data_IF_318208808952
#
_entry.id   IF_318208808952
#
_cell.length_a   1.000
_cell.length_b   1.000
_cell.length_c   1.000
_cell.angle_alpha   90.00
_cell.angle_beta   90.00
_cell.angle_gamma   90.00
#
_symmetry.space_group_name_H-M   'P 1'
#
loop_
_entity.id
_entity.type
_entity.pdbx_description
1 polymer ?
#
# COMPACT_ATOMS: atom_id res chain seq x y z
N UNK A 1 23.21 -4.49 -20.18
CA UNK A 1 21.49 -4.82 -19.87
C UNK A 1 20.25 -4.83 -21.45
N UNK A 2 19.53 -5.64 -21.13
CA UNK A 2 18.85 -5.46 -22.31
C UNK A 2 17.59 -4.40 -22.42
N UNK A 3 17.11 -4.17 -23.62
CA UNK A 3 16.36 -3.27 -23.88
C UNK A 3 15.09 -3.23 -23.55
N UNK A 4 14.32 -2.02 -23.31
CA UNK A 4 13.15 -2.13 -22.18
C UNK A 4 12.03 -2.91 -23.64
N UNK A 5 10.73 -3.35 -23.19
CA UNK A 5 9.98 -3.72 -24.14
C UNK A 5 8.45 -2.98 -23.63
N UNK A 6 7.58 -2.66 -24.21
CA UNK A 6 6.07 -2.23 -23.87
C UNK A 6 4.97 -2.95 -23.78
N UNK A 7 5.09 -3.33 -22.41
CA UNK A 7 3.54 -4.46 -22.52
C UNK A 7 2.54 -3.76 -22.99
N UNK A 8 1.13 -4.80 -23.09
CA UNK A 8 0.09 -4.33 -23.55
C UNK A 8 -0.94 -3.72 -22.70
N UNK A 9 -0.44 -3.65 -21.82
CA UNK A 9 -0.69 -3.32 -20.28
C UNK A 9 -0.15 -1.27 -20.16
N UNK A 10 0.46 -1.21 -20.89
CA UNK A 10 1.49 0.15 -21.16
C UNK A 10 2.73 0.16 -20.55
N UNK A 11 3.32 -0.80 -19.53
CA UNK A 11 4.61 -0.69 -18.96
C UNK A 11 5.82 -1.16 -19.38
N UNK A 12 6.83 -0.65 -19.06
CA UNK A 12 8.13 -0.70 -19.75
C UNK A 12 8.26 -2.29 -18.63
N UNK A 13 9.42 -3.29 -19.18
CA UNK A 13 9.20 -4.78 -19.26
C UNK A 13 10.91 -5.19 -19.57
N UNK A 14 11.22 -5.35 -18.63
CA UNK A 14 12.37 -6.04 -19.21
C UNK A 14 13.34 -7.25 -19.27
N UNK A 15 12.72 -8.11 -20.35
CA UNK A 15 12.68 -9.37 -20.25
C UNK A 15 14.54 -9.89 -19.71
N UNK A 16 14.22 -11.24 -19.30
CA UNK A 16 15.56 -11.86 -19.45
C UNK A 16 16.09 -12.19 -20.82
N UNK A 17 17.53 -12.01 -20.83
CA UNK A 17 18.37 -11.65 -22.12
C UNK A 17 19.53 -12.33 -21.78
N UNK A 18 19.99 -13.59 -21.93
CA UNK A 18 21.39 -14.39 -22.35
C UNK A 18 22.12 -13.56 -20.57
N UNK A 19 21.96 -14.19 -19.80
CA UNK A 19 22.34 -14.21 -18.47
C UNK A 19 22.66 -13.75 -17.48
N UNK A 20 22.01 -12.18 -18.39
CA UNK A 20 21.95 -10.73 -17.74
C UNK A 20 21.63 -11.01 -16.47
N UNK A 21 22.39 -9.99 -15.39
CA UNK A 21 21.85 -10.19 -13.75
C UNK A 21 21.94 -8.86 -14.09
N UNK A 22 20.86 -8.06 -13.59
CA UNK A 22 20.92 -6.69 -13.40
C UNK A 22 21.09 -6.34 -11.88
N UNK A 23 21.26 -6.69 -11.25
CA UNK A 23 21.75 -6.90 -9.67
C UNK A 23 23.09 -6.53 -9.59
N UNK A 24 23.74 -7.83 -10.22
CA UNK A 24 25.41 -7.75 -10.20
C UNK A 24 26.02 -6.19 -11.08
N UNK A 25 25.34 -5.82 -12.59
CA UNK A 25 25.52 -4.71 -13.03
C UNK A 25 25.15 -3.43 -12.20
N UNK A 26 24.51 -3.41 -11.59
CA UNK A 26 24.04 -2.20 -11.11
C UNK A 26 24.68 -2.44 -9.63
N UNK A 27 25.51 -3.20 -9.28
CA UNK A 27 26.06 -3.22 -8.06
C UNK A 27 27.51 -2.72 -8.61
N UNK A 28 27.81 -2.87 -10.13
CA UNK A 28 29.40 -2.52 -10.48
C UNK A 28 29.24 -1.35 -11.41
N UNK A 29 28.11 -0.10 -11.16
CA UNK A 29 27.74 0.79 -11.63
C UNK A 29 26.88 1.83 -11.20
N UNK A 30 27.75 2.14 -9.69
CA UNK A 30 26.69 3.07 -8.92
C UNK A 30 26.57 4.80 -9.62
N UNK A 31 27.29 4.88 -10.11
CA UNK A 31 27.70 6.32 -10.91
C UNK A 31 26.15 6.30 -11.70
N UNK A 32 25.76 5.69 -12.36
CA UNK A 32 24.88 5.42 -13.43
C UNK A 32 23.66 6.13 -12.47
N UNK A 33 23.46 5.39 -11.22
CA UNK A 33 22.63 5.28 -10.44
C UNK A 33 23.01 7.10 -9.49
N UNK A 34 23.99 7.65 -9.33
CA UNK A 34 23.83 9.19 -9.05
C UNK A 34 23.54 9.88 -9.98
N UNK A 35 23.68 9.34 -11.47
CA UNK A 35 23.65 10.36 -12.28
C UNK A 35 22.17 10.70 -12.67
N UNK A 36 21.31 9.97 -12.28
CA UNK A 36 20.22 9.50 -12.32
C UNK A 36 19.14 10.00 -11.34
N UNK A 37 19.90 10.33 -10.25
CA UNK A 37 18.98 10.80 -8.92
C UNK A 37 18.64 12.05 -9.03
N UNK A 38 19.03 13.01 -9.73
CA UNK A 38 18.97 14.10 -9.70
C UNK A 38 17.42 14.37 -10.89
N UNK A 39 17.40 13.53 -11.50
CA UNK A 39 15.71 13.40 -12.41
C UNK A 39 15.15 12.92 -11.72
N UNK A 40 15.45 11.84 -10.63
CA UNK A 40 14.30 10.82 -9.73
C UNK A 40 13.63 11.83 -9.00
N UNK A 41 14.71 13.22 -8.09
CA UNK A 41 14.11 13.60 -6.81
C UNK A 41 12.76 15.05 -7.36
N UNK A 42 13.40 15.06 -9.34
CA UNK A 42 12.26 15.87 -9.66
C UNK A 42 10.58 15.22 -9.52
N UNK A 43 10.75 13.89 -9.57
CA UNK A 43 9.14 13.36 -9.57
C UNK A 43 8.33 13.85 -8.17
N UNK A 44 7.38 13.57 -8.37
CA UNK A 44 6.56 14.02 -7.17
C UNK A 44 6.97 12.63 -6.32
N UNK A 45 6.14 12.54 -4.97
CA UNK A 45 6.80 11.38 -4.23
C UNK A 45 5.77 9.74 -4.29
N UNK A 46 4.36 10.43 -5.36
CA UNK A 46 3.70 9.10 -5.67
C UNK A 46 3.76 8.78 -7.23
N UNK A 47 5.31 9.47 -8.13
CA UNK A 47 5.04 8.94 -9.47
C UNK A 47 6.01 7.53 -9.43
N UNK A 48 7.10 7.50 -8.35
CA UNK A 48 7.19 6.05 -7.91
C UNK A 48 5.99 5.27 -7.77
N UNK A 49 5.61 3.74 -8.53
CA UNK A 49 4.91 2.98 -7.49
C UNK A 49 5.48 3.03 -6.31
N UNK A 50 4.60 2.95 -4.75
CA UNK A 50 5.02 1.79 -4.36
C UNK A 50 5.37 0.28 -4.76
N UNK A 51 6.11 -0.21 -3.94
CA UNK A 51 6.56 -1.36 -4.38
C UNK A 51 5.18 -2.26 -4.00
N UNK A 52 4.04 -2.12 -3.43
CA UNK A 52 3.17 -2.41 -3.06
C UNK A 52 1.85 -1.44 -2.85
N UNK A 53 1.24 -1.32 -4.47
CA UNK A 53 0.38 -0.79 -4.66
C UNK A 53 -1.31 -1.75 -4.69
N UNK A 54 -2.08 -1.42 -3.38
CA UNK A 54 -2.88 -2.65 -3.68
C UNK A 54 -3.91 -2.46 -4.53
N UNK A 55 -4.33 -3.75 -4.95
CA UNK A 55 -4.72 -4.27 -6.02
C UNK A 55 -6.48 -3.13 -6.33
N UNK A 56 -6.94 -2.91 -7.65
CA UNK A 56 -8.16 -2.38 -7.87
C UNK A 56 -9.34 -2.73 -6.96
N UNK A 57 -9.24 -4.47 -7.51
CA UNK A 57 -10.44 -5.06 -6.44
C UNK A 57 -9.94 -5.27 -4.79
N UNK A 58 -8.72 -5.56 -4.45
CA UNK A 58 -8.62 -4.95 -3.34
C UNK A 58 -8.56 -3.65 -2.57
N UNK A 59 -8.75 -2.74 -3.40
CA UNK A 59 -9.62 -1.45 -2.65
C UNK A 59 -10.73 -1.27 -2.51
N UNK A 60 -11.98 -1.96 -3.70
CA UNK A 60 -12.70 -2.50 -3.92
C UNK A 60 -13.44 -3.37 -2.36
N UNK A 61 -12.65 -4.23 -1.89
CA UNK A 61 -12.89 -4.88 -1.17
C UNK A 61 -12.87 -4.90 0.39
N UNK A 62 -11.25 -3.54 0.03
CA UNK A 62 -11.50 -2.90 1.72
C UNK A 62 -12.50 -1.78 1.54
N UNK A 63 -13.17 -1.28 0.43
CA UNK A 63 -14.18 -0.65 0.69
C UNK A 63 -15.47 -1.28 1.45
N UNK A 64 -15.90 -1.93 0.89
CA UNK A 64 -17.23 -2.86 1.29
C UNK A 64 -16.69 -3.36 2.80
N UNK A 65 -15.71 -3.78 2.97
CA UNK A 65 -15.02 -4.06 4.86
C UNK A 65 -15.09 -2.68 5.21
N UNK A 66 -14.92 -1.43 5.23
CA UNK A 66 -15.23 -0.53 6.09
C UNK A 66 -16.71 -0.14 6.04
N UNK A 67 -17.44 -0.31 5.27
CA UNK A 67 -18.74 -0.25 5.65
C UNK A 67 -19.35 -1.70 6.25
N UNK A 68 -19.17 -3.02 6.36
CA UNK A 68 -19.42 -3.80 7.27
C UNK A 68 -18.74 -3.36 8.44
N UNK A 69 -17.40 -2.94 8.36
CA UNK A 69 -17.06 -2.46 10.10
C UNK A 69 -17.65 -1.58 10.95
N UNK A 70 -18.54 -0.42 9.94
CA UNK A 70 -19.21 0.63 10.50
C UNK A 70 -20.90 0.14 11.18
N UNK A 71 -21.17 -1.35 10.27
CA UNK A 71 -22.49 -1.68 10.87
C UNK A 71 -22.18 -2.16 11.72
N UNK A 72 -21.18 -2.81 12.25
CA UNK A 72 -20.47 -4.19 12.81
C UNK A 72 -20.41 -3.78 14.27
N UNK A 73 -20.45 -2.28 14.69
CA UNK A 73 -20.37 -1.53 16.20
C UNK A 73 -19.01 -0.20 15.94
N UNK A 74 -18.59 0.09 14.86
CA UNK A 74 -17.33 0.88 14.78
C UNK A 74 -17.78 2.15 13.65
N UNK A 75 -18.96 2.97 13.56
CA UNK A 75 -19.71 3.74 13.00
C UNK A 75 -18.58 4.80 12.19
N UNK A 76 -17.59 5.45 13.27
CA UNK A 76 -16.31 5.98 12.71
C UNK A 76 -15.29 5.69 11.57
N UNK A 77 -15.51 4.14 11.47
CA UNK A 77 -14.32 3.74 10.62
C UNK A 77 -14.40 4.21 9.52
N UNK A 78 -12.97 4.99 9.00
CA UNK A 78 -13.10 5.99 8.06
C UNK A 78 -13.10 4.58 6.51
N UNK A 79 -12.92 5.50 5.34
CA UNK A 79 -12.48 4.55 4.06
C UNK A 79 -11.31 4.40 4.29
N UNK A 80 -10.48 3.06 3.21
CA UNK A 80 -9.19 3.29 2.81
C UNK A 80 -8.60 4.26 1.89
N UNK A 81 -7.70 4.84 2.11
CA UNK A 81 -6.75 5.58 1.39
C UNK A 81 -6.28 4.51 0.06
N UNK A 82 -5.48 5.85 -0.77
CA UNK A 82 -5.08 5.18 -2.08
C UNK A 82 -4.44 3.72 -2.30
N UNK A 83 -3.26 3.87 -1.02
CA UNK A 83 -3.05 2.62 0.10
C UNK A 83 -3.17 1.46 0.09
N UNK A 84 -4.37 1.69 -0.10
CA UNK A 84 -5.35 0.50 1.40
C UNK A 84 -5.26 1.07 2.86
N UNK A 85 -4.58 1.70 3.38
CA UNK A 85 -4.76 1.94 4.35
C UNK A 85 -5.58 3.21 5.15
N UNK A 86 -6.13 2.68 6.68
CA UNK A 86 -7.19 3.30 6.99
C UNK A 86 -6.55 4.59 8.14
N UNK A 87 -6.86 5.68 7.88
CA UNK A 87 -6.30 6.51 8.87
C UNK A 87 -7.16 7.13 10.28
N UNK A 88 -7.34 7.18 10.94
CA UNK A 88 -7.98 7.09 12.09
C UNK A 88 -7.95 8.30 12.85
N UNK A 89 -7.11 9.67 12.33
CA UNK A 89 -6.39 10.47 13.21
C UNK A 89 -7.87 11.39 13.06
N UNK A 90 -8.44 11.82 12.28
CA UNK A 90 -9.85 12.73 12.03
C UNK A 90 -11.09 11.81 12.22
N UNK A 91 -10.87 11.13 12.87
CA UNK A 91 -12.04 9.91 13.41
C UNK A 91 -12.37 9.82 14.96
N UNK A 92 -13.50 9.71 15.54
CA UNK A 92 -13.90 9.22 16.79
C UNK A 92 -13.22 8.29 17.70
N UNK A 93 -12.09 7.62 16.81
CA UNK A 93 -11.20 6.26 16.85
C UNK A 93 -9.81 6.92 16.67
N UNK A 94 -9.34 7.81 16.61
CA UNK A 94 -8.30 8.63 16.90
C UNK A 94 -7.51 8.02 17.92
N UNK A 95 -8.10 7.82 19.35
CA UNK A 95 -7.25 8.08 20.20
C UNK A 95 -7.16 6.13 20.72
N UNK A 96 -7.39 5.53 19.65
CA UNK A 96 -7.84 3.92 19.55
C UNK A 96 -9.15 3.19 19.06
N UNK A 97 -9.22 2.32 19.02
CA UNK A 97 -10.42 1.35 18.92
C UNK A 97 -10.50 0.52 20.48
N UNK A 98 -11.83 0.83 20.66
CA UNK A 98 -12.17 -1.30 22.13
C UNK A 98 -11.68 -2.20 21.11
N UNK A 99 -10.89 -2.83 21.91
CA UNK A 99 -10.43 -4.41 21.31
C UNK A 99 -11.68 -4.74 21.29
N UNK A 100 -12.70 -5.40 21.55
CA UNK A 100 -13.79 -5.65 21.75
C UNK A 100 -14.58 -5.60 20.48
N UNK A 101 -14.59 -4.39 20.58
CA UNK A 101 -15.34 -3.75 19.31
C UNK A 101 -14.41 -4.44 18.00
N UNK A 102 -13.29 -4.27 17.85
CA UNK A 102 -12.22 -4.54 16.58
C UNK A 102 -12.28 -5.89 16.50
N UNK A 103 -12.39 -6.90 17.49
CA UNK A 103 -12.20 -8.31 17.27
C UNK A 103 -14.02 -8.89 17.13
N UNK A 104 -15.01 -8.06 17.18
CA UNK A 104 -16.00 -8.67 16.73
C UNK A 104 -16.38 -7.85 15.28
N UNK A 105 -16.17 -7.00 15.13
CA UNK A 105 -15.98 -6.36 13.57
C UNK A 105 -15.01 -7.27 13.16
N UNK A 106 -14.31 -7.21 13.11
CA UNK A 106 -13.20 -8.47 12.62
C UNK A 106 -13.69 -9.87 12.09
N UNK A 107 -14.02 -10.59 12.61
CA UNK A 107 -14.64 -11.65 12.61
C UNK A 107 -16.28 -11.85 11.82
N UNK A 108 -16.92 -10.81 12.32
CA UNK A 108 -18.24 -10.48 11.13
C UNK A 108 -17.60 -10.19 9.79
N UNK A 109 -16.76 -9.65 9.29
CA UNK A 109 -16.50 -8.80 8.04
C UNK A 109 -15.69 -9.69 7.62
N UNK A 110 -14.81 -11.00 8.11
CA UNK A 110 -13.59 -11.97 7.57
C UNK A 110 -13.81 -12.19 6.52
N UNK A 111 -14.96 -12.34 6.25
CA UNK A 111 -15.59 -13.28 4.42
C UNK A 111 -15.21 -12.15 3.58
N UNK A 112 -15.14 -10.99 3.76
CA UNK A 112 -15.00 -9.57 2.78
C UNK A 112 -13.45 -9.62 3.01
N UNK A 113 -12.76 -10.09 3.76
CA UNK A 113 -11.10 -9.10 4.14
C UNK A 113 -10.91 -10.10 5.12
N UNK A 114 -9.57 -10.90 4.86
CA UNK A 114 -9.24 -12.09 5.17
C UNK A 114 -7.86 -11.66 5.30
N UNK A 115 -7.01 -10.77 4.78
CA UNK A 115 -5.56 -9.43 4.92
C UNK A 115 -5.38 -8.98 6.11
N UNK A 116 -4.09 -8.27 5.67
CA UNK A 116 -3.75 -7.45 6.94
C UNK A 116 -4.62 -5.75 6.52
N UNK A 117 -4.86 -5.50 7.84
CA UNK A 117 -5.14 -4.05 7.57
C UNK A 117 -4.20 -3.36 8.20
N UNK A 118 -3.72 -2.47 7.51
CA UNK A 118 -2.95 -1.40 7.98
C UNK A 118 -3.27 0.08 7.86
N UNK A 119 -3.75 0.53 9.68
CA UNK A 119 -4.00 1.42 10.30
C UNK A 119 -2.95 2.37 11.09
N UNK A 120 -3.32 3.89 10.14
CA UNK A 120 -2.65 4.62 10.86
C UNK A 120 -3.45 5.40 12.25
N UNK A 121 -3.14 5.33 13.28
CA UNK A 121 -3.46 6.29 14.29
C UNK A 121 -2.41 7.56 14.61
N UNK A 122 -3.17 8.71 15.15
CA UNK A 122 -2.51 9.90 15.05
C UNK A 122 -1.81 9.65 16.54
N UNK A 123 -0.70 10.33 16.48
CA UNK A 123 0.50 10.69 17.73
C UNK A 123 -0.17 10.48 18.85
N UNK A 124 -0.65 9.25 19.58
CA UNK A 124 -1.07 8.69 20.61
C UNK A 124 -1.35 7.42 20.75
N UNK A 125 -1.32 6.36 19.95
CA UNK A 125 -1.63 5.11 20.07
C UNK A 125 -0.47 4.26 20.34
N UNK A 126 0.32 4.57 21.69
CA UNK A 126 1.49 4.19 22.33
C UNK A 126 1.10 2.71 22.38
N UNK A 127 1.50 1.56 22.05
CA UNK A 127 1.74 0.13 22.54
C UNK A 127 1.51 -0.11 24.06
N UNK A 128 0.68 -1.20 24.61
CA UNK A 128 0.54 -1.54 26.01
C UNK A 128 0.23 -3.31 25.02
#
# INVERSE_FOLDING_TARGET
>A
MPDAQLTEEGYLSFPPQDDYNWKEDGAEHPDIIEACKPIEDRYPPNAFRPKEQVSADDLRKLREYAECVRTNGLPAWPDPRSDGSFDLSGTALANGVPKDQMTKAIEACRSIWSGRIAINSGPGGGKK
#
